data_IF_550918183500
#
_entry.id   IF_550918183500
#
_cell.length_a   1.000
_cell.length_b   1.000
_cell.length_c   1.000
_cell.angle_alpha   90.00
_cell.angle_beta   90.00
_cell.angle_gamma   90.00
#
_symmetry.space_group_name_H-M   'P 1'
#
loop_
_entity.id
_entity.type
_entity.pdbx_description
1 polymer ?
#
# COMPACT_ATOMS: atom_id res chain seq x y z
N UNK A 1 -2.53 13.10 -20.53
CA UNK A 1 -1.74 14.79 -20.77
C UNK A 1 -0.79 14.82 -20.05
N UNK A 2 -0.21 13.86 -19.61
CA UNK A 2 1.15 13.67 -19.15
C UNK A 2 1.47 14.80 -17.34
N UNK A 3 0.63 15.29 -17.20
CA UNK A 3 0.38 16.36 -15.95
C UNK A 3 0.22 15.68 -14.73
N UNK A 4 0.28 14.07 -14.56
CA UNK A 4 0.29 13.51 -13.51
C UNK A 4 1.82 12.75 -13.01
N UNK A 5 2.33 12.23 -14.17
CA UNK A 5 3.87 12.07 -14.13
C UNK A 5 4.63 13.45 -14.00
N UNK A 6 4.29 14.50 -14.55
CA UNK A 6 4.95 15.80 -14.20
C UNK A 6 4.94 16.13 -12.53
N UNK A 7 4.24 15.71 -11.66
CA UNK A 7 4.93 16.17 -10.32
C UNK A 7 4.69 14.37 -9.72
N UNK A 8 4.32 13.38 -10.22
CA UNK A 8 4.62 12.04 -8.88
C UNK A 8 6.16 11.85 -9.22
N UNK A 9 6.82 11.93 -10.93
CA UNK A 9 7.96 11.79 -10.71
C UNK A 9 9.21 12.24 -10.14
N UNK A 10 8.98 13.75 -9.84
CA UNK A 10 9.92 14.56 -9.21
C UNK A 10 9.58 14.14 -7.51
N UNK A 11 8.38 13.94 -7.08
CA UNK A 11 8.06 13.67 -6.03
C UNK A 11 8.81 12.50 -5.90
N UNK A 12 8.64 11.15 -6.20
CA UNK A 12 9.24 9.94 -5.28
C UNK A 12 10.84 10.09 -5.69
N UNK A 13 11.31 10.86 -6.93
CA UNK A 13 12.81 11.32 -6.99
C UNK A 13 13.27 11.80 -5.64
N UNK A 14 12.57 13.11 -5.24
CA UNK A 14 13.10 14.07 -4.06
C UNK A 14 12.89 13.14 -2.49
N UNK A 15 11.67 12.08 -2.63
CA UNK A 15 11.62 11.07 -1.57
C UNK A 15 12.41 9.88 -1.65
N UNK A 16 13.13 9.22 -2.50
CA UNK A 16 14.38 8.81 -2.13
C UNK A 16 15.47 8.74 -2.22
N UNK A 17 15.93 10.86 -2.68
CA UNK A 17 17.02 11.44 -2.56
C UNK A 17 17.24 11.49 -1.24
N UNK A 18 15.53 12.07 -0.21
CA UNK A 18 15.96 12.79 0.80
C UNK A 18 16.23 11.34 1.92
N UNK A 19 15.42 10.43 1.44
CA UNK A 19 15.65 9.12 2.44
C UNK A 19 17.13 8.38 2.63
N UNK A 20 17.95 8.69 1.41
CA UNK A 20 19.50 8.24 1.56
C UNK A 20 20.06 8.96 2.86
N UNK A 21 19.86 9.62 3.26
CA UNK A 21 19.97 10.45 4.49
C UNK A 21 19.53 10.01 5.82
N UNK A 22 18.06 9.55 5.69
CA UNK A 22 17.70 8.96 7.13
C UNK A 22 17.01 7.52 6.38
N UNK A 23 17.35 6.55 6.92
CA UNK A 23 16.84 5.52 6.60
C UNK A 23 15.74 4.57 7.18
N UNK A 24 15.12 5.38 8.27
CA UNK A 24 13.79 5.63 8.71
C UNK A 24 12.69 5.24 7.86
N UNK A 25 12.02 4.26 8.11
CA UNK A 25 10.41 3.60 7.86
C UNK A 25 9.80 3.95 8.96
N UNK A 26 8.47 3.45 8.79
CA UNK A 26 7.50 4.23 9.43
C UNK A 26 7.29 5.40 10.06
N UNK A 27 7.76 6.28 9.28
CA UNK A 27 7.30 7.94 9.12
C UNK A 27 6.64 8.28 7.07
N UNK A 28 5.09 9.08 7.94
CA UNK A 28 5.45 9.41 6.35
C UNK A 28 6.09 10.56 5.82
N UNK A 29 6.22 10.61 4.58
CA UNK A 29 6.71 11.64 4.18
C UNK A 29 6.49 12.38 3.28
N UNK A 30 5.25 11.66 2.34
CA UNK A 30 4.76 12.46 1.22
C UNK A 30 3.16 11.97 1.37
N UNK A 31 2.25 13.06 1.26
CA UNK A 31 0.93 13.11 1.42
C UNK A 31 0.36 13.39 -0.06
N UNK A 32 -0.72 12.67 -1.24
CA UNK A 32 -1.20 12.81 -2.29
C UNK A 32 -2.65 12.96 -1.74
N UNK A 33 -3.13 13.92 -2.21
CA UNK A 33 -4.73 14.42 -2.13
C UNK A 33 -5.47 14.89 -2.97
N UNK A 34 -6.20 13.42 -3.58
CA UNK A 34 -7.54 13.48 -4.57
C UNK A 34 -8.71 13.77 -3.92
N UNK A 35 -9.39 14.62 -4.77
CA UNK A 35 -11.21 15.40 -4.78
C UNK A 35 -11.81 13.81 -4.85
N UNK A 36 -11.67 12.61 -5.21
CA UNK A 36 -12.70 11.78 -5.63
C UNK A 36 -11.69 10.07 -5.91
N UNK A 37 -12.55 9.68 -5.17
CA UNK A 37 -11.95 8.05 -4.68
C UNK A 37 -11.29 7.29 -6.37
N UNK A 38 -11.97 7.52 -7.35
CA UNK A 38 -12.13 6.90 -8.47
C UNK A 38 -10.20 7.98 -8.92
N UNK A 39 -9.81 8.86 -8.81
CA UNK A 39 -8.70 9.89 -8.84
C UNK A 39 -7.36 8.65 -8.40
N UNK A 40 -7.50 8.47 -6.54
CA UNK A 40 -7.44 8.07 -5.74
C UNK A 40 -7.12 6.50 -6.51
N UNK A 41 -7.60 5.96 -7.22
CA UNK A 41 -7.70 4.23 -7.61
C UNK A 41 -6.91 4.15 -9.10
N UNK A 42 -6.99 5.61 -9.65
CA UNK A 42 -6.14 5.65 -11.31
C UNK A 42 -5.07 5.59 -10.74
N UNK A 43 -4.44 6.16 -9.26
CA UNK A 43 -3.07 7.43 -9.31
C UNK A 43 -2.86 5.86 -8.25
N UNK A 44 -3.05 4.90 -7.58
CA UNK A 44 -2.84 3.57 -7.17
C UNK A 44 -2.30 3.08 -8.10
N UNK A 45 -2.84 2.95 -9.23
CA UNK A 45 -2.41 1.55 -10.11
C UNK A 45 -1.71 2.31 -11.16
N UNK A 46 -1.03 4.26 -11.22
CA UNK A 46 0.17 4.34 -11.56
C UNK A 46 1.67 4.25 -10.74
N UNK A 47 1.26 4.35 -9.54
CA UNK A 47 2.35 3.83 -8.57
C UNK A 47 2.67 2.89 -8.43
N UNK A 48 1.83 1.80 -8.89
CA UNK A 48 1.96 0.73 -8.87
C UNK A 48 2.51 -0.06 -10.02
N UNK A 49 2.39 0.73 -11.56
CA UNK A 49 3.10 0.55 -12.59
C UNK A 49 4.73 0.93 -12.48
N UNK A 50 5.22 2.15 -11.78
CA UNK A 50 6.03 2.87 -11.59
C UNK A 50 7.28 2.05 -10.59
N UNK A 51 6.50 1.63 -9.22
CA UNK A 51 7.10 0.88 -8.39
C UNK A 51 7.09 -0.29 -8.48
N UNK A 52 6.14 -1.06 -9.11
CA UNK A 52 5.85 -2.67 -8.72
C UNK A 52 6.98 -3.49 -9.69
N UNK A 53 7.46 -3.00 -11.03
CA UNK A 53 8.57 -3.51 -11.74
C UNK A 53 9.78 -3.97 -10.82
N UNK A 54 10.06 -5.28 -11.15
CA UNK A 54 11.96 -5.74 -10.14
C UNK A 54 12.63 -4.90 -10.50
N UNK A 55 13.19 -4.19 -11.68
CA UNK A 55 14.32 -2.75 -11.98
C UNK A 55 13.98 -1.93 -11.14
N UNK A 56 12.35 -1.43 -11.35
CA UNK A 56 12.53 -0.02 -10.04
C UNK A 56 12.26 -0.88 -8.42
N UNK A 57 11.86 -1.56 -8.23
CA UNK A 57 12.43 -2.15 -6.62
C UNK A 57 13.74 -2.52 -6.33
N UNK A 58 14.58 -3.13 -7.23
CA UNK A 58 15.76 -3.38 -6.57
C UNK A 58 16.99 -2.51 -6.76
N UNK A 59 16.62 -1.37 -7.38
CA UNK A 59 17.04 -0.33 -7.60
C UNK A 59 16.80 0.97 -6.06
N UNK A 60 15.90 0.99 -6.14
CA UNK A 60 15.22 1.51 -4.90
C UNK A 60 15.81 0.92 -3.64
N UNK A 61 15.38 -0.14 -3.56
CA UNK A 61 15.61 -1.37 -2.33
C UNK A 61 17.57 -0.93 -2.30
N UNK A 62 17.65 -1.18 -3.25
CA UNK A 62 19.14 -0.59 -2.96
C UNK A 62 20.15 0.43 -2.69
N UNK A 63 19.24 1.28 -3.01
CA UNK A 63 19.65 2.75 -3.02
C UNK A 63 18.76 3.72 -1.16
N UNK A 64 17.71 3.16 -0.82
CA UNK A 64 17.31 3.53 0.24
C UNK A 64 17.46 1.66 1.47
N UNK A 65 18.48 0.55 1.04
CA UNK A 65 18.39 -0.41 2.07
C UNK A 65 16.95 -0.89 2.58
N UNK A 66 16.05 -0.54 1.98
CA UNK A 66 14.64 -1.21 1.91
C UNK A 66 13.77 -0.83 1.15
N UNK A 67 12.52 -1.40 0.32
CA UNK A 67 11.67 -1.27 -0.36
C UNK A 67 11.04 0.51 0.21
N UNK A 68 10.33 1.24 -0.94
CA UNK A 68 9.87 2.19 -0.77
C UNK A 68 8.20 2.29 -0.59
N UNK A 69 7.68 2.80 0.12
CA UNK A 69 6.57 2.11 0.39
C UNK A 69 4.91 3.14 0.32
N UNK A 70 4.01 2.73 -0.41
CA UNK A 70 2.53 3.48 -0.67
C UNK A 70 1.85 2.82 -0.06
N UNK A 71 0.51 3.67 0.15
CA UNK A 71 -0.68 2.88 0.55
C UNK A 71 -1.66 4.46 0.14
N UNK A 72 -2.77 3.13 -0.45
CA UNK A 72 -3.80 3.99 -0.10
C UNK A 72 -4.78 4.13 1.01
N UNK A 73 -5.19 5.42 1.25
CA UNK A 73 -6.18 5.69 2.62
C UNK A 73 -7.99 5.76 2.37
N UNK A 74 -8.23 5.41 2.03
CA UNK A 74 -9.34 5.95 1.69
C UNK A 74 -10.98 4.76 2.53
N UNK A 75 -12.05 5.39 2.34
CA UNK A 75 -13.26 4.51 3.04
C UNK A 75 -13.40 3.26 2.27
N UNK A 76 -12.66 2.66 0.84
CA UNK A 76 -12.06 1.32 0.45
C UNK A 76 -11.26 0.52 0.83
N UNK A 77 -10.59 1.58 1.19
CA UNK A 77 -9.47 0.76 2.05
C UNK A 77 -10.12 -0.37 3.36
N UNK A 78 -9.65 -1.35 3.23
CA UNK A 78 -10.63 -3.12 4.28
C UNK A 78 -10.25 -2.28 5.78
N UNK A 79 -11.59 -2.52 6.63
CA UNK A 79 -12.75 -2.15 7.33
C UNK A 79 -11.97 -1.37 8.71
N UNK A 80 -12.50 -0.39 9.26
CA UNK A 80 -12.07 0.71 10.46
C UNK A 80 -12.01 -0.05 11.90
N UNK A 81 -11.22 0.65 12.68
CA UNK A 81 -11.04 0.14 14.10
C UNK A 81 -9.95 -1.36 13.80
N UNK A 82 -10.11 -1.03 15.45
CA UNK A 82 -9.18 -2.68 15.58
C UNK A 82 -9.02 -4.04 14.86
N UNK A 83 -8.06 -4.64 14.84
CA UNK A 83 -7.83 -6.02 14.46
C UNK A 83 -8.86 -6.80 14.74
N UNK A 84 -9.38 -7.14 13.80
CA UNK A 84 -9.91 -8.46 13.74
C UNK A 84 -10.38 -9.44 12.96
N UNK A 85 -10.04 -10.76 13.84
CA UNK A 85 -9.34 -12.24 13.45
C UNK A 85 -10.79 -12.50 11.97
N UNK A 86 -12.31 -12.42 12.62
CA UNK A 86 -12.89 -12.96 11.74
C UNK A 86 -12.99 -11.93 10.61
N UNK A 87 -13.09 -10.85 10.60
CA UNK A 87 -12.71 -9.57 9.55
C UNK A 87 -11.73 -9.92 8.51
N UNK A 88 -10.39 -10.35 9.12
CA UNK A 88 -9.30 -10.48 8.36
C UNK A 88 -9.03 -11.57 7.60
N UNK A 89 -10.11 -13.23 8.35
CA UNK A 89 -10.17 -14.08 7.74
C UNK A 89 -11.35 -14.20 6.74
N UNK A 90 -11.97 -13.24 6.31
CA UNK A 90 -12.70 -12.84 5.64
C UNK A 90 -12.28 -12.15 4.22
N UNK A 91 -11.73 -10.95 4.57
CA UNK A 91 -10.87 -10.62 4.08
C UNK A 91 -9.59 -11.21 2.85
N UNK A 92 -8.88 -12.28 4.03
CA UNK A 92 -8.01 -12.83 2.90
C UNK A 92 -8.73 -13.51 2.06
N UNK A 93 -9.69 -14.44 2.39
CA UNK A 93 -10.55 -15.43 1.36
C UNK A 93 -11.12 -14.25 0.00
N UNK A 94 -11.34 -12.93 0.23
CA UNK A 94 -11.97 -12.03 -0.40
C UNK A 94 -10.52 -11.80 -1.51
N UNK A 95 -9.20 -12.08 -0.73
CA UNK A 95 -8.27 -11.37 -1.88
C UNK A 95 -7.80 -12.34 -2.41
N UNK A 96 -7.95 -13.38 -2.16
CA UNK A 96 -7.87 -14.82 -2.57
C UNK A 96 -8.27 -15.16 -4.10
N UNK A 97 -10.02 -14.84 -3.76
CA UNK A 97 -10.68 -14.65 -4.89
C UNK A 97 -10.82 -14.13 -5.98
N UNK A 98 -10.51 -12.49 -5.51
CA UNK A 98 -10.43 -11.25 -6.12
C UNK A 98 -9.01 -11.41 -7.11
N UNK A 99 -7.99 -11.69 -6.66
CA UNK A 99 -7.13 -11.81 -7.23
C UNK A 99 -6.57 -13.01 -8.04
N UNK A 100 -7.54 -13.98 -8.02
CA UNK A 100 -6.87 -15.35 -8.07
C UNK A 100 -5.74 -15.73 -7.85
N UNK A 101 -4.91 -15.99 -6.03
CA UNK A 101 -4.01 -16.42 -6.11
C UNK A 101 -3.27 -17.86 -6.15
N UNK A 102 -4.49 -18.78 -6.02
CA UNK A 102 -4.19 -19.87 -6.20
C UNK A 102 -4.57 -20.75 -7.15
N UNK A 103 -4.45 -19.25 -8.37
CA UNK A 103 -5.38 -20.06 -9.94
C UNK A 103 -4.63 -20.88 -10.66
N UNK A 104 -5.94 -22.33 -10.20
CA UNK A 104 -5.90 -23.42 -10.93
C UNK A 104 -6.55 -23.70 -12.31
N UNK A 105 -7.22 -22.92 -12.69
CA UNK A 105 -7.61 -23.07 -13.76
C UNK A 105 -7.20 -22.91 -15.04
N UNK A 106 -6.96 -22.84 -16.54
CA UNK A 106 -6.53 -21.52 -17.62
C UNK A 106 -6.99 -20.32 -17.31
N UNK A 107 -8.08 -20.70 -17.12
CA UNK A 107 -9.32 -19.17 -17.02
C UNK A 107 -8.89 -18.01 -15.52
N UNK A 108 -8.68 -18.72 -14.62
CA UNK A 108 -8.16 -18.16 -13.47
C UNK A 108 -6.80 -17.69 -14.11
N UNK A 109 -5.74 -18.78 -14.11
CA UNK A 109 -4.71 -18.24 -14.74
C UNK A 109 -4.43 -17.06 -15.86
N UNK A 110 -5.60 -17.02 -16.54
CA UNK A 110 -5.93 -15.63 -17.86
C UNK A 110 -6.02 -14.69 -16.94
N UNK A 111 -6.84 -14.61 -15.98
CA UNK A 111 -7.51 -13.91 -15.34
C UNK A 111 -6.78 -12.84 -14.86
N UNK A 112 -6.13 -13.86 -14.11
CA UNK A 112 -4.86 -13.13 -12.98
C UNK A 112 -3.63 -12.24 -14.12
N UNK A 113 -3.33 -13.13 -15.08
CA UNK A 113 -2.19 -12.51 -16.07
C UNK A 113 -2.81 -11.50 -16.66
N UNK A 114 -4.23 -10.34 -16.90
CA UNK A 114 -4.72 -9.82 -17.32
C UNK A 114 -4.59 -8.44 -15.73
N UNK A 115 -5.05 -9.31 -14.76
CA UNK A 115 -5.14 -8.03 -13.72
C UNK A 115 -3.05 -7.61 -13.52
N UNK A 116 -2.58 -9.02 -13.38
CA UNK A 116 -0.83 -8.32 -13.34
C UNK A 116 -0.78 -7.08 -14.31
N UNK A 117 -1.05 -7.20 -16.00
CA UNK A 117 -1.04 -6.32 -16.94
C UNK A 117 -1.48 -5.22 -16.74
N UNK A 118 -2.77 -4.90 -15.93
CA UNK A 118 -3.40 -3.54 -15.55
C UNK A 118 -2.96 -3.05 -14.45
N UNK A 119 -1.59 -3.58 -13.97
CA UNK A 119 -1.32 -3.25 -12.18
C UNK A 119 -2.61 -3.06 -11.41
N UNK A 120 -3.42 -3.93 -11.58
CA UNK A 120 -4.25 -4.08 -10.36
C UNK A 120 -4.21 -5.26 -9.40
N UNK A 121 -3.39 -5.59 -9.38
CA UNK A 121 -2.86 -6.78 -8.31
C UNK A 121 -1.56 -6.01 -7.14
N UNK A 122 -2.35 -5.68 -5.51
CA UNK A 122 -0.93 -5.43 -4.97
C UNK A 122 0.13 -5.37 -5.13
N UNK A 123 1.38 -4.43 -4.72
CA UNK A 123 2.52 -5.01 -4.85
C UNK A 123 3.35 -5.68 -2.98
N UNK A 124 2.70 -6.91 -3.19
CA UNK A 124 3.26 -7.39 -1.69
C UNK A 124 4.21 -8.38 -2.40
N UNK A 125 5.53 -8.49 -1.29
CA UNK A 125 6.65 -9.29 -1.73
C UNK A 125 6.24 -10.68 -1.92
N UNK A 126 5.26 -11.24 -1.20
CA UNK A 126 4.96 -12.08 -1.57
C UNK A 126 3.19 -12.05 -0.84
N UNK A 127 2.17 -12.18 -2.54
CA UNK A 127 1.06 -12.17 -2.02
C UNK A 127 0.31 -13.43 -1.08
N UNK A 128 0.76 -15.02 -2.05
CA UNK A 128 -0.02 -15.52 -1.12
C UNK A 128 0.25 -16.20 0.41
N UNK A 129 1.44 -15.44 0.60
CA UNK A 129 2.33 -15.57 1.98
C UNK A 129 1.53 -14.65 3.15
N UNK A 130 1.40 -13.34 2.35
CA UNK A 130 0.52 -12.30 3.30
C UNK A 130 -0.75 -12.42 3.66
N UNK A 131 -1.65 -13.47 2.56
CA UNK A 131 -3.26 -13.58 2.18
C UNK A 131 -3.62 -14.68 3.44
N UNK A 132 -2.37 -15.69 3.57
CA UNK A 132 -1.98 -17.17 4.61
C UNK A 132 -1.53 -16.10 5.62
N UNK A 133 -1.12 -15.26 6.13
CA UNK A 133 -0.46 -14.98 6.82
C UNK A 133 -2.05 -14.30 8.18
N UNK A 134 -2.54 -13.35 6.78
CA UNK A 134 -3.45 -12.36 7.22
C UNK A 134 -4.81 -13.24 7.56
N UNK A 135 -5.10 -14.48 7.37
CA UNK A 135 -6.05 -15.40 8.17
C UNK A 135 -6.00 -15.70 9.21
N UNK A 136 -4.45 -15.71 9.15
CA UNK A 136 -4.17 -16.78 10.77
C UNK A 136 -3.56 -15.96 12.03
N UNK A 137 -3.40 -14.68 11.17
CA UNK A 137 -2.96 -13.52 12.22
C UNK A 137 -3.70 -13.44 13.90
N UNK A 138 -3.32 -13.24 14.72
CA UNK A 138 -3.94 -12.99 16.03
C UNK A 138 -4.27 -11.28 16.12
N UNK A 139 -2.82 -10.40 15.77
CA UNK A 139 -2.62 -9.20 15.85
C UNK A 139 -1.96 -8.99 14.67
N UNK A 140 -1.65 -7.43 13.82
CA UNK A 140 -0.90 -6.89 13.16
C UNK A 140 0.27 -7.41 13.02
N UNK A 141 0.97 -7.56 14.16
CA UNK A 141 2.29 -7.07 14.29
C UNK A 141 2.50 -9.34 14.00
N UNK A 142 1.76 -9.74 14.20
CA UNK A 142 1.67 -11.31 13.08
C UNK A 142 1.47 -11.33 11.60
N UNK A 143 1.25 -10.31 10.90
CA UNK A 143 0.75 -10.47 9.32
C UNK A 143 1.96 -10.30 8.73
N UNK A 144 2.57 -10.90 7.74
CA UNK A 144 4.12 -11.04 7.15
C UNK A 144 4.08 -9.25 6.63
N UNK A 145 4.61 -8.38 6.76
CA UNK A 145 4.46 -7.62 5.31
C UNK A 145 5.73 -6.88 5.58
N UNK A 146 6.78 -7.90 5.70
CA UNK A 146 8.23 -7.82 5.92
C UNK A 146 8.60 -7.34 3.90
N UNK A 147 9.21 -6.31 3.56
CA UNK A 147 9.35 -6.26 2.21
C UNK A 147 8.60 -5.70 1.36
N UNK A 148 7.73 -5.07 2.01
CA UNK A 148 6.28 -4.72 1.23
C UNK A 148 6.63 -3.63 0.54
N UNK A 149 6.32 -3.02 -0.90
CA UNK A 149 6.03 -2.07 -1.36
C UNK A 149 4.80 -1.04 -1.08
N UNK A 150 3.81 -1.91 -1.05
CA UNK A 150 2.34 -1.46 -1.05
C UNK A 150 1.33 -1.91 0.21
N UNK A 151 1.16 -1.29 1.24
CA UNK A 151 0.00 -1.40 2.25
C UNK A 151 -0.93 -1.29 1.95
N UNK A 152 -1.59 -2.63 2.22
CA UNK A 152 -3.25 -2.48 1.86
C UNK A 152 -4.23 -2.60 2.70
N UNK A 153 -3.70 -2.40 4.28
CA UNK A 153 -4.56 -2.26 5.00
C UNK A 153 -4.28 -1.28 6.32
N UNK A 154 -5.56 -1.07 6.38
CA UNK A 154 -5.96 0.57 7.77
C UNK A 154 -4.82 0.08 8.52
N UNK A 155 -4.66 -1.34 9.15
CA UNK A 155 -3.98 -1.73 10.26
C UNK A 155 -2.41 -1.66 10.08
N UNK A 156 -2.22 -2.06 8.33
CA UNK A 156 -0.63 -1.65 8.25
C UNK A 156 -0.16 -0.08 7.89
N UNK A 157 -0.89 0.65 7.79
CA UNK A 157 -0.51 2.25 7.99
C UNK A 157 -0.69 2.96 9.06
N UNK A 158 -1.72 2.76 9.77
CA UNK A 158 -1.60 2.83 11.51
C UNK A 158 -0.05 2.26 12.21
N UNK A 159 -0.13 1.13 12.33
CA UNK A 159 1.59 0.66 12.79
C UNK A 159 2.89 0.66 12.50
N UNK A 160 2.59 1.28 11.12
CA UNK A 160 3.81 1.67 10.02
C UNK A 160 3.40 2.34 9.15
N UNK A 161 3.20 3.83 9.04
CA UNK A 161 2.80 4.58 8.16
C UNK A 161 3.60 4.43 6.95
N UNK A 162 2.97 4.42 5.42
CA UNK A 162 3.71 4.25 4.42
C UNK A 162 4.83 5.67 4.24
N UNK A 163 5.63 5.53 3.37
CA UNK A 163 6.59 6.78 3.06
C UNK A 163 5.26 7.84 1.95
N UNK A 164 4.62 7.49 1.15
CA UNK A 164 3.57 7.83 -0.19
C UNK A 164 2.16 7.34 0.64
N UNK A 165 1.48 8.06 1.33
CA UNK A 165 0.25 8.62 1.69
C UNK A 165 -0.94 9.35 0.03
N UNK A 166 -1.25 8.01 0.08
CA UNK A 166 -2.56 8.72 -1.25
C UNK A 166 -4.13 9.03 -0.40
N UNK A 167 -4.62 9.38 -0.40
CA UNK A 167 -5.79 10.00 0.59
C UNK A 167 -7.05 11.04 -0.01
N UNK A 168 -8.16 11.30 0.26
CA UNK A 168 -9.05 11.92 -0.05
C UNK A 168 -9.24 12.95 1.12
N UNK A 169 -9.77 14.58 1.05
CA UNK A 169 -10.13 15.50 1.56
C UNK A 169 -11.21 14.86 2.70
N UNK A 170 -12.38 13.94 2.44
CA UNK A 170 -12.72 13.31 4.39
C UNK A 170 -12.11 12.42 4.46
N UNK A 171 -11.49 11.48 4.19
CA UNK A 171 -10.44 10.85 4.88
C UNK A 171 -9.30 11.05 5.46
N UNK A 172 -8.91 12.51 5.39
CA UNK A 172 -8.08 13.39 5.86
C UNK A 172 -8.58 13.53 7.15
N UNK A 173 -9.71 14.26 6.76
CA UNK A 173 -10.96 14.70 7.66
C UNK A 173 -10.54 13.99 8.90
N UNK A 174 -11.14 12.98 8.89
CA UNK A 174 -11.21 11.54 9.51
C UNK A 174 -10.01 11.42 10.34
N UNK A 175 -8.32 11.55 9.47
CA UNK A 175 -7.51 10.70 10.29
C UNK A 175 -7.39 11.96 11.46
N UNK A 176 -7.40 13.60 11.13
CA UNK A 176 -7.12 14.27 12.06
C UNK A 176 -7.63 14.23 12.88
N UNK A 177 -9.19 13.98 13.08
CA UNK A 177 -10.22 14.02 14.21
C UNK A 177 -10.08 12.67 15.39
N UNK A 178 -9.29 11.67 14.50
CA UNK A 178 -9.31 10.39 14.98
C UNK A 178 -8.41 9.58 15.94
N UNK A 179 -8.30 9.24 17.62
CA UNK A 179 -7.18 8.90 18.14
C UNK A 179 -6.59 7.89 17.40
N UNK A 180 -7.27 7.04 16.94
CA UNK A 180 -6.46 5.65 16.46
C UNK A 180 -5.77 6.29 14.91
N UNK A 181 -5.85 7.30 14.40
CA UNK A 181 -4.66 7.65 13.22
C UNK A 181 -3.67 8.79 13.72
N UNK A 182 -3.81 9.51 14.77
CA UNK A 182 -2.79 9.97 15.23
C UNK A 182 -1.10 9.41 15.37
N UNK A 183 -0.98 8.53 15.94
CA UNK A 183 0.26 7.86 15.30
C UNK A 183 0.71 7.70 13.89
N UNK A 184 -0.02 8.47 12.96
CA UNK A 184 0.62 8.39 11.69
C UNK A 184 1.22 9.93 11.31
N UNK A 185 0.52 10.84 12.35
CA UNK A 185 1.11 12.00 11.85
C UNK A 185 2.35 12.34 12.88
N UNK A 186 2.06 12.06 14.17
CA UNK A 186 3.05 12.53 15.31
C UNK A 186 4.62 11.37 15.05
N UNK A 187 4.56 10.34 14.37
CA UNK A 187 5.61 9.74 13.88
C UNK A 187 6.35 10.61 12.67
N UNK A 188 5.65 11.40 12.30
CA UNK A 188 6.15 12.20 11.06
C UNK A 188 6.80 13.89 11.71
N UNK A 189 6.03 14.10 13.15
CA UNK A 189 6.66 15.44 13.46
C UNK A 189 7.86 14.92 13.91
N UNK A 190 9.19 14.03 13.91
CA UNK A 190 10.31 14.00 14.40
C UNK A 190 11.14 14.02 13.69
#
# INVERSE_FOLDING_TARGET
SGKTETFLYPTLCGLIENSRRSHTSGIMKSMILYPMNALVTDQTTRLRKILGSEPSQKQISGILGRPLTFANYTSATPYAGEFDRKKNRNLSRSMESLYCISAVTSEEQRYHQRLIKQNRVPIKANIPDFVKSLANAKSIEQVDISHDTELVLRQEVQSSPPDVLITNFSMLEYMLLRPIEHGIFDKTAQ
#
